data_IF_800119967322
#
_entry.id   IF_800119967322
#
_cell.length_a   1.000
_cell.length_b   1.000
_cell.length_c   1.000
_cell.angle_alpha   90.00
_cell.angle_beta   90.00
_cell.angle_gamma   90.00
#
_symmetry.space_group_name_H-M   'P 1'
#
loop_
_entity.id
_entity.type
_entity.pdbx_description
1 polymer ?
#
# COMPACT_ATOMS: atom_id res chain seq x y z
N UNK A 1 48.79 4.91 68.25
CA UNK A 1 47.71 3.99 67.99
C UNK A 1 47.46 4.10 67.02
N UNK A 2 48.23 3.74 65.31
CA UNK A 2 47.43 3.87 64.15
C UNK A 2 46.40 2.69 63.42
N UNK A 3 45.19 3.03 63.01
CA UNK A 3 44.46 1.94 62.57
C UNK A 3 45.24 2.42 60.88
N UNK A 4 45.05 1.17 60.53
CA UNK A 4 45.16 0.47 59.32
C UNK A 4 43.95 0.39 58.55
N UNK A 5 43.57 1.47 57.31
CA UNK A 5 42.63 0.86 56.57
C UNK A 5 42.82 -0.31 55.43
N UNK A 6 42.21 -1.47 55.12
CA UNK A 6 42.59 -2.08 54.24
C UNK A 6 41.53 -1.12 52.82
N UNK A 7 42.16 -1.47 51.72
CA UNK A 7 41.83 -1.26 50.33
C UNK A 7 41.30 -2.19 50.09
N UNK A 8 40.03 -1.95 49.34
CA UNK A 8 39.14 -2.39 48.70
C UNK A 8 39.49 -2.80 47.29
N UNK A 9 40.27 -3.41 46.38
CA UNK A 9 40.62 -3.67 45.01
C UNK A 9 39.55 -2.86 44.16
N UNK A 10 39.46 -2.01 43.46
CA UNK A 10 38.76 -1.46 41.89
C UNK A 10 38.46 -2.18 41.05
N UNK A 11 38.53 -3.43 41.26
CA UNK A 11 38.42 -4.64 40.32
C UNK A 11 37.23 -5.92 40.10
N UNK A 12 36.01 -5.07 40.76
CA UNK A 12 34.49 -5.73 40.35
C UNK A 12 33.41 -4.81 39.91
N UNK A 13 33.96 -3.68 39.79
CA UNK A 13 32.72 -2.79 39.05
C UNK A 13 32.83 -3.03 37.34
N UNK A 14 33.55 -3.82 36.90
CA UNK A 14 33.83 -4.27 35.53
C UNK A 14 32.51 -5.40 35.03
N UNK A 15 31.51 -5.84 35.66
CA UNK A 15 30.96 -7.08 35.12
C UNK A 15 29.36 -7.19 35.81
N UNK A 16 29.49 -5.94 36.02
CA UNK A 16 27.35 -5.51 36.15
C UNK A 16 26.28 -4.47 35.56
N UNK A 17 27.07 -4.02 34.33
CA UNK A 17 26.37 -3.34 33.14
C UNK A 17 26.24 -3.86 31.62
N UNK A 18 26.52 -5.46 31.50
CA UNK A 18 25.80 -5.91 29.84
C UNK A 18 24.68 -6.85 30.37
N UNK A 19 23.94 -6.59 31.24
CA UNK A 19 22.37 -6.99 30.82
C UNK A 19 21.21 -5.95 30.80
N UNK A 20 20.27 -6.44 29.43
CA UNK A 20 18.92 -6.11 28.67
C UNK A 20 19.30 -4.02 28.64
N UNK A 21 20.11 -4.60 27.12
CA UNK A 21 19.03 -4.03 25.96
C UNK A 21 18.22 -5.00 25.25
N UNK A 22 17.37 -5.70 25.99
CA UNK A 22 16.14 -6.25 25.63
C UNK A 22 15.79 -4.99 24.20
N UNK A 23 15.98 -5.78 22.39
CA UNK A 23 14.85 -4.78 21.97
C UNK A 23 13.60 -5.10 22.36
N UNK A 24 13.04 -3.66 22.57
CA UNK A 24 11.77 -3.78 22.93
C UNK A 24 10.85 -4.59 21.76
N UNK A 25 10.69 -5.44 21.36
CA UNK A 25 9.53 -5.86 20.77
C UNK A 25 8.48 -4.82 20.78
N UNK A 26 8.46 -3.80 19.97
CA UNK A 26 7.46 -2.84 19.63
C UNK A 26 5.82 -3.50 18.97
N UNK A 27 5.50 -3.95 20.59
CA UNK A 27 3.97 -4.02 20.21
C UNK A 27 3.15 -3.63 19.40
N UNK A 28 3.02 -3.78 18.31
CA UNK A 28 1.99 -3.44 17.07
C UNK A 28 1.10 -2.62 17.84
N UNK A 29 0.77 -1.85 17.90
CA UNK A 29 -0.30 -0.54 18.19
C UNK A 29 -1.63 -0.68 17.83
N UNK A 30 -2.61 -0.40 18.48
CA UNK A 30 -3.90 -0.62 18.18
C UNK A 30 -4.13 -0.43 16.68
N UNK A 31 -3.62 0.78 16.33
CA UNK A 31 -4.23 0.94 14.66
C UNK A 31 -3.19 0.36 13.99
N UNK A 32 -2.03 -0.36 14.00
CA UNK A 32 -1.36 -1.18 12.87
C UNK A 32 -2.32 -2.55 13.19
N UNK A 33 -2.89 -2.54 14.24
CA UNK A 33 -3.24 -4.11 14.34
C UNK A 33 -4.71 -3.71 13.83
N UNK A 34 -5.60 -2.97 13.61
CA UNK A 34 -6.83 -2.51 12.90
C UNK A 34 -6.50 -2.66 11.31
N UNK A 35 -5.28 -2.20 10.93
CA UNK A 35 -4.89 -1.54 9.51
C UNK A 35 -4.34 -3.30 9.15
N UNK A 36 -3.81 -4.15 9.66
CA UNK A 36 -3.35 -5.49 9.38
C UNK A 36 -4.99 -5.86 8.98
N UNK A 37 -5.73 -5.98 10.00
CA UNK A 37 -7.40 -7.02 9.80
C UNK A 37 -7.72 -6.39 8.59
N UNK A 38 -7.70 -5.18 8.62
CA UNK A 38 -8.21 -4.04 7.03
C UNK A 38 -7.48 -4.86 5.82
N UNK A 39 -6.29 -4.77 5.79
CA UNK A 39 -5.63 -5.46 4.45
C UNK A 39 -5.91 -7.06 4.25
N UNK A 40 -6.17 -7.68 4.98
CA UNK A 40 -6.40 -9.26 5.27
C UNK A 40 -7.62 -9.48 4.64
N UNK A 41 -8.74 -8.65 5.07
CA UNK A 41 -9.75 -8.40 4.72
C UNK A 41 -9.79 -8.37 2.81
N UNK A 42 -8.94 -7.17 2.83
CA UNK A 42 -9.18 -6.30 1.39
C UNK A 42 -8.62 -7.67 0.23
N UNK A 43 -7.50 -8.26 1.06
CA UNK A 43 -6.65 -9.29 0.45
C UNK A 43 -7.45 -10.60 0.00
N UNK A 44 -8.33 -11.13 1.34
CA UNK A 44 -9.34 -12.03 0.82
C UNK A 44 -10.38 -11.89 -0.28
N UNK A 45 -10.95 -10.17 0.02
CA UNK A 45 -12.42 -10.34 -1.44
C UNK A 45 -12.10 -9.92 -2.46
N UNK A 46 -10.80 -9.66 -2.65
CA UNK A 46 -9.99 -8.93 -4.11
C UNK A 46 -9.47 -10.50 -4.74
N UNK A 47 -8.77 -11.24 -4.05
CA UNK A 47 -8.03 -12.70 -4.71
C UNK A 47 -8.86 -13.90 -4.60
N UNK A 48 -9.65 -14.02 -3.27
CA UNK A 48 -9.74 -15.22 -2.78
C UNK A 48 -11.50 -15.42 -3.41
N UNK A 49 -12.24 -14.18 -2.77
CA UNK A 49 -13.96 -14.65 -3.04
C UNK A 49 -14.01 -14.53 -4.66
N UNK A 50 -15.27 -15.63 -5.13
CA UNK A 50 -15.64 -15.71 -6.39
C UNK A 50 -16.30 -13.65 -6.55
N UNK A 51 -16.35 -14.06 -8.12
CA UNK A 51 -16.21 -12.59 -8.38
C UNK A 51 -18.03 -11.87 -8.10
N UNK A 52 -19.11 -12.70 -8.04
CA UNK A 52 -20.27 -12.85 -7.28
C UNK A 52 -21.11 -12.26 -6.20
N UNK A 53 -19.74 -12.58 -5.15
CA UNK A 53 -19.99 -12.40 -3.90
C UNK A 53 -18.75 -11.19 -3.47
N UNK A 54 -17.92 -10.24 -4.43
CA UNK A 54 -17.27 -9.23 -4.28
C UNK A 54 -17.86 -8.11 -3.89
N UNK A 55 -19.40 -7.75 -4.49
CA UNK A 55 -19.83 -6.48 -4.21
C UNK A 55 -20.39 -6.37 -3.03
N UNK A 56 -21.39 -7.40 -2.65
CA UNK A 56 -22.05 -7.75 -1.31
C UNK A 56 -20.49 -7.07 -0.07
N UNK A 57 -19.63 -8.21 -0.29
CA UNK A 57 -18.38 -8.23 0.51
C UNK A 57 -17.69 -7.03 0.65
N UNK A 58 -17.21 -5.84 -0.20
CA UNK A 58 -16.81 -4.65 -0.15
C UNK A 58 -17.55 -3.60 0.16
N UNK A 59 -19.31 -4.03 0.23
CA UNK A 59 -20.13 -3.02 0.14
C UNK A 59 -19.91 -2.87 2.24
N UNK A 60 -20.13 -4.30 2.47
CA UNK A 60 -20.03 -4.71 4.16
C UNK A 60 -18.49 -3.97 4.85
N UNK A 61 -17.15 -4.14 4.40
CA UNK A 61 -16.41 -3.75 4.21
C UNK A 61 -16.08 -1.76 4.51
N UNK A 62 -16.51 -1.67 3.74
CA UNK A 62 -16.09 -0.34 3.71
C UNK A 62 -16.65 0.92 4.84
N UNK A 63 -17.64 0.57 5.15
CA UNK A 63 -18.15 0.96 6.67
C UNK A 63 -16.91 0.71 7.44
N UNK A 64 -16.75 -0.67 7.87
CA UNK A 64 -15.33 -0.71 8.48
C UNK A 64 -14.45 0.12 8.24
N UNK A 65 -13.55 0.38 6.99
CA UNK A 65 -12.59 1.17 6.69
C UNK A 65 -12.45 2.78 7.16
N UNK A 66 -13.85 3.01 7.06
CA UNK A 66 -14.86 5.02 7.56
C UNK A 66 -14.61 4.99 8.88
N UNK A 67 -14.75 4.18 10.01
CA UNK A 67 -14.71 3.64 11.28
C UNK A 67 -13.10 4.22 11.59
N UNK A 68 -12.47 3.25 10.79
CA UNK A 68 -11.01 3.69 11.05
C UNK A 68 -10.58 5.08 10.69
N UNK A 69 -11.06 5.62 9.76
CA UNK A 69 -10.84 7.31 9.62
C UNK A 69 -11.57 7.78 10.61
N UNK A 70 -12.58 7.51 11.15
CA UNK A 70 -13.11 8.78 12.24
C UNK A 70 -12.40 8.03 13.62
N UNK A 71 -11.64 6.88 13.80
CA UNK A 71 -11.06 6.53 15.19
C UNK A 71 -9.41 7.07 14.89
N UNK A 72 -9.07 7.52 14.38
CA UNK A 72 -7.72 8.04 14.26
C UNK A 72 -7.46 9.22 13.10
N UNK A 73 -7.77 10.14 13.26
CA UNK A 73 -7.99 12.07 13.11
C UNK A 73 -6.83 12.07 12.90
N UNK A 74 -6.25 12.51 11.14
CA UNK A 74 -5.19 12.67 11.07
C UNK A 74 -4.34 12.18 10.72
N UNK A 75 -4.31 10.57 10.70
CA UNK A 75 -3.64 9.86 10.16
C UNK A 75 -3.74 9.26 8.57
N UNK A 76 -2.92 9.04 8.04
CA UNK A 76 -2.65 8.98 6.45
C UNK A 76 -3.18 7.27 6.14
N UNK A 77 -2.86 6.61 6.53
CA UNK A 77 -3.15 5.24 6.08
C UNK A 77 -4.79 4.47 6.67
N UNK A 78 -5.55 4.57 7.54
CA UNK A 78 -6.86 4.67 7.53
C UNK A 78 -7.80 5.41 6.16
N UNK A 79 -7.33 6.48 5.55
CA UNK A 79 -7.74 6.93 4.61
C UNK A 79 -7.39 6.62 3.39
N UNK A 80 -6.07 6.32 3.47
CA UNK A 80 -5.20 5.18 2.31
C UNK A 80 -6.31 3.79 2.18
N UNK A 81 -6.15 2.89 3.17
CA UNK A 81 -7.39 2.03 3.31
C UNK A 81 -8.33 2.09 2.80
N UNK A 82 -9.98 3.03 3.02
CA UNK A 82 -10.83 3.34 2.97
C UNK A 82 -10.52 3.33 1.20
N UNK A 83 -9.82 4.41 0.67
CA UNK A 83 -9.74 4.93 -0.96
C UNK A 83 -9.33 3.03 -1.22
N UNK A 84 -8.05 2.36 -1.31
CA UNK A 84 -8.36 1.35 -1.58
C UNK A 84 -9.39 0.24 -1.59
N UNK A 85 -9.75 0.34 -0.99
CA UNK A 85 -11.23 -0.41 -0.81
C UNK A 85 -12.60 0.03 -1.43
N UNK A 86 -12.56 1.29 -1.05
CA UNK A 86 -13.77 2.21 -2.18
C UNK A 86 -13.41 1.91 -3.47
N UNK A 87 -12.16 2.07 -3.69
CA UNK A 87 -11.97 2.09 -5.67
C UNK A 87 -11.75 0.23 -6.21
N UNK A 88 -11.33 -0.59 -5.16
CA UNK A 88 -11.55 -2.24 -5.61
C UNK A 88 -13.16 -2.44 -5.37
N UNK A 89 -14.05 -2.18 -4.64
CA UNK A 89 -15.26 -1.85 -4.58
C UNK A 89 -16.40 -1.22 -5.64
N UNK A 90 -15.92 -0.28 -6.50
CA UNK A 90 -16.30 0.44 -7.92
C UNK A 90 -16.31 -0.48 -9.16
N UNK A 91 -15.59 -1.79 -8.69
CA UNK A 91 -15.23 -2.39 -9.85
C UNK A 91 -16.42 -3.55 -9.87
N UNK A 92 -17.00 -3.80 -9.57
CA UNK A 92 -17.84 -4.74 -9.08
C UNK A 92 -19.58 -4.11 -9.03
N UNK A 93 -19.64 -2.72 -9.51
CA UNK A 93 -20.77 -2.15 -9.49
C UNK A 93 -21.09 -2.05 -10.40
N UNK A 94 -22.84 -1.18 -10.46
CA UNK A 94 -22.96 -0.52 -11.37
C UNK A 94 -22.32 0.47 -11.79
N UNK A 95 -22.25 0.85 -13.44
CA UNK A 95 -21.63 2.23 -14.16
C UNK A 95 -21.43 3.31 -13.07
N UNK A 96 -23.16 3.66 -12.47
CA UNK A 96 -23.59 4.90 -11.98
C UNK A 96 -22.70 4.54 -10.48
N UNK A 97 -23.17 3.73 -9.78
CA UNK A 97 -22.42 3.47 -8.72
C UNK A 97 -20.89 3.39 -8.63
N UNK A 98 -20.32 2.79 -9.24
CA UNK A 98 -19.16 2.35 -9.57
C UNK A 98 -18.18 3.97 -9.81
N UNK A 99 -18.63 5.08 -10.63
CA UNK A 99 -18.50 6.09 -10.91
C UNK A 99 -18.22 7.22 -9.53
N UNK A 100 -19.47 7.22 -8.70
CA UNK A 100 -19.49 7.99 -7.34
C UNK A 100 -18.41 7.37 -6.41
N UNK A 101 -18.17 5.94 -6.13
CA UNK A 101 -17.50 4.91 -5.55
C UNK A 101 -16.41 5.71 -6.22
N UNK A 102 -15.87 5.31 -7.32
CA UNK A 102 -14.59 6.27 -7.68
C UNK A 102 -14.14 7.64 -7.58
N UNK A 103 -15.21 8.98 -7.34
CA UNK A 103 -14.57 9.59 -6.91
C UNK A 103 -14.87 10.11 -5.45
N UNK A 104 -15.57 9.23 -4.37
CA UNK A 104 -14.73 9.28 -3.04
C UNK A 104 -13.58 8.69 -2.58
N UNK A 105 -13.30 7.30 -3.51
CA UNK A 105 -12.15 6.83 -3.53
C UNK A 105 -10.83 7.90 -3.55
N UNK A 106 -11.10 9.04 -5.02
CA UNK A 106 -10.30 9.69 -5.31
C UNK A 106 -9.99 11.00 -4.20
N UNK A 107 -11.24 11.47 -3.29
CA UNK A 107 -11.17 12.20 -2.34
C UNK A 107 -10.64 11.86 -1.34
N UNK A 108 -10.90 10.30 -0.94
CA UNK A 108 -9.91 10.28 0.25
C UNK A 108 -8.56 9.80 0.20
N UNK A 109 -8.30 9.15 -1.62
CA UNK A 109 -6.57 9.42 -1.50
C UNK A 109 -5.86 11.04 -1.46
N UNK A 110 -6.87 11.42 -2.61
CA UNK A 110 -6.22 12.86 -2.31
C UNK A 110 -6.40 13.88 -0.65
N UNK A 111 -6.94 13.33 0.12
CA UNK A 111 -6.99 13.71 1.44
C UNK A 111 -5.40 13.14 2.19
N UNK A 112 -5.35 11.84 2.01
CA UNK A 112 -4.38 11.23 2.72
C UNK A 112 -2.91 11.94 2.21
N UNK A 113 -3.00 11.74 0.51
CA UNK A 113 -1.68 12.09 -0.19
C UNK A 113 -1.55 13.89 0.77
N UNK A 114 -2.68 14.45 0.97
CA UNK A 114 -2.48 16.00 1.35
C UNK A 114 -1.36 15.71 3.29
N UNK A 115 -1.99 14.65 3.90
CA UNK A 115 -1.22 14.45 4.95
C UNK A 115 0.27 13.54 4.92
N UNK A 116 -0.21 12.50 4.35
CA UNK A 116 1.29 12.32 3.97
C UNK A 116 1.44 11.23 2.50
N UNK A 117 2.07 12.09 2.01
CA UNK A 117 2.52 11.01 0.48
C UNK A 117 3.09 10.08 0.26
N UNK A 118 3.82 10.06 1.25
CA UNK A 118 4.91 8.69 1.55
C UNK A 118 3.99 7.32 2.31
N UNK A 119 3.36 7.79 2.63
CA UNK A 119 2.28 6.63 3.54
C UNK A 119 2.14 5.59 3.11
N UNK A 120 2.56 4.39 4.10
CA UNK A 120 2.45 3.10 3.25
C UNK A 120 3.09 3.01 1.83
N UNK A 121 4.24 3.30 1.65
CA UNK A 121 5.05 3.39 0.39
C UNK A 121 4.23 3.63 -0.74
N UNK A 122 3.52 5.10 -0.62
CA UNK A 122 2.94 5.66 -2.05
C UNK A 122 1.73 5.24 -2.03
N UNK A 123 1.30 4.20 -1.40
CA UNK A 123 -0.02 3.62 -1.83
C UNK A 123 -1.38 4.48 -2.17
N UNK A 124 -1.38 5.79 -1.66
CA UNK A 124 -2.13 6.57 -2.39
C UNK A 124 -2.09 6.96 -3.74
N UNK A 125 -0.98 7.47 -3.73
CA UNK A 125 -0.10 8.01 -5.21
C UNK A 125 -0.57 6.99 -6.64
N UNK A 126 -0.05 5.46 -6.00
CA UNK A 126 -0.10 4.10 -6.62
C UNK A 126 -1.86 3.84 -7.23
N UNK A 127 -2.55 4.38 -6.13
CA UNK A 127 -3.72 3.87 -6.45
C UNK A 127 -4.87 5.02 -7.08
N UNK A 128 -4.24 6.35 -6.81
CA UNK A 128 -5.09 7.45 -7.13
C UNK A 128 -5.16 7.14 -8.64
N UNK A 129 -3.10 7.15 -9.06
CA UNK A 129 -3.00 6.96 -10.82
C UNK A 129 -3.71 6.37 -11.25
N UNK A 130 -3.84 4.81 -10.78
CA UNK A 130 -4.59 3.72 -11.69
C UNK A 130 -6.28 4.04 -11.74
N UNK A 131 -6.49 4.65 -10.95
CA UNK A 131 -8.00 5.33 -10.60
C UNK A 131 -7.88 6.54 -12.08
N UNK A 132 -7.17 7.40 -12.16
CA UNK A 132 -7.10 8.22 -13.03
C UNK A 132 -7.39 7.95 -14.70
N UNK A 133 -6.70 6.33 -14.85
CA UNK A 133 -6.33 5.91 -16.09
C UNK A 133 -7.34 4.88 -16.38
N UNK A 134 -7.71 4.47 -15.52
CA UNK A 134 -8.98 3.58 -15.86
C UNK A 134 -10.51 4.16 -16.00
N UNK A 135 -10.75 5.44 -15.08
CA UNK A 135 -11.58 5.87 -15.58
C UNK A 135 -11.93 6.87 -16.55
N UNK A 136 -13.37 7.14 -17.33
CA UNK A 136 -13.40 7.65 -18.39
C UNK A 136 -13.24 9.03 -18.38
N UNK A 137 -12.04 9.71 -19.56
CA UNK A 137 -12.06 11.40 -19.63
C UNK A 137 -13.79 11.69 -19.61
N UNK A 138 -14.43 11.63 -20.64
CA UNK A 138 -15.92 12.21 -21.37
C UNK A 138 -16.76 11.68 -20.26
N UNK A 139 -17.31 13.06 -19.43
CA UNK A 139 -17.91 12.91 -18.53
C UNK A 139 -17.73 12.65 -16.96
N UNK A 140 -16.06 11.65 -16.90
CA UNK A 140 -15.82 11.62 -15.22
C UNK A 140 -14.13 12.58 -15.48
N UNK A 141 -13.96 12.23 -14.52
CA UNK A 141 -12.45 12.63 -13.68
C UNK A 141 -11.30 12.18 -14.26
N UNK A 142 -11.46 11.08 -15.13
CA UNK A 142 -10.20 10.75 -15.83
C UNK A 142 -9.35 11.46 -17.06
N UNK A 143 -8.21 11.25 -16.65
CA UNK A 143 -7.27 12.24 -16.54
C UNK A 143 -5.74 11.37 -16.89
N UNK A 144 -4.95 11.02 -18.08
CA UNK A 144 -4.20 10.20 -18.66
C UNK A 144 -2.57 10.52 -17.45
N UNK A 145 -2.69 11.90 -17.80
CA UNK A 145 -1.69 12.95 -17.80
C UNK A 145 -1.44 12.99 -16.03
N UNK A 146 -2.60 13.12 -15.38
CA UNK A 146 -3.00 13.04 -13.82
C UNK A 146 -2.27 11.71 -13.09
N UNK A 147 -2.88 10.40 -14.13
CA UNK A 147 -2.22 9.33 -14.04
C UNK A 147 -0.83 8.73 -13.91
N UNK A 148 -0.12 9.42 -15.25
CA UNK A 148 1.37 9.32 -15.20
C UNK A 148 2.08 10.34 -14.23
N UNK A 149 1.63 11.56 -13.80
CA UNK A 149 2.03 12.21 -12.71
C UNK A 149 1.94 11.44 -11.33
N UNK A 150 1.11 10.73 -11.27
CA UNK A 150 0.97 10.71 -9.83
C UNK A 150 1.63 8.86 -9.61
N UNK A 151 1.75 8.39 -10.88
CA UNK A 151 2.15 7.05 -11.14
C UNK A 151 3.88 7.15 -11.27
N UNK A 152 4.42 8.13 -11.53
CA UNK A 152 5.71 8.96 -11.39
C UNK A 152 5.90 8.88 -10.11
N UNK A 153 5.21 10.13 -9.38
CA UNK A 153 6.11 10.09 -8.29
C UNK A 153 6.07 9.33 -7.00
N UNK A 154 4.54 8.13 -7.10
CA UNK A 154 5.04 6.95 -6.53
C UNK A 154 6.30 5.89 -6.57
N UNK A 155 7.08 6.26 -7.84
CA UNK A 155 7.87 5.61 -8.04
C UNK A 155 9.50 6.37 -8.04
N UNK A 156 9.20 7.48 -7.14
CA UNK A 156 10.29 8.35 -7.04
C UNK A 156 10.41 9.20 -5.57
N UNK A 157 9.29 8.10 -4.79
CA UNK A 157 9.18 8.73 -3.25
C UNK A 157 10.09 8.85 -2.38
N UNK A 158 11.15 7.70 -2.69
CA UNK A 158 12.52 7.44 -2.05
C UNK A 158 13.46 7.83 -2.71
N UNK A 159 13.76 9.24 -2.42
CA UNK A 159 15.12 9.76 -3.49
C UNK A 159 16.31 9.26 -3.13
N UNK A 160 16.58 8.73 -1.86
CA UNK A 160 17.65 7.60 -1.28
C UNK A 160 17.76 6.58 -2.57
N UNK A 161 16.67 5.89 -2.80
CA UNK A 161 16.62 4.92 -3.50
C UNK A 161 15.97 5.22 -5.04
N UNK A 162 17.49 5.56 -5.84
CA UNK A 162 17.47 5.53 -7.17
C UNK A 162 16.86 4.67 -8.08
N UNK A 163 16.20 3.43 -7.18
CA UNK A 163 15.29 2.29 -8.35
C UNK A 163 14.00 2.06 -7.25
N UNK A 164 12.91 2.03 -7.95
CA UNK A 164 11.95 2.09 -7.26
C UNK A 164 11.62 0.63 -6.59
N UNK A 165 11.89 0.16 -5.32
CA UNK A 165 11.83 -1.09 -5.16
C UNK A 165 10.16 -0.99 -4.24
N UNK A 166 9.34 -1.47 -5.57
CA UNK A 166 7.89 -1.52 -4.72
C UNK A 166 7.30 -1.88 -6.26
N UNK A 167 6.82 -3.21 -5.52
CA UNK A 167 6.43 -4.16 -6.42
C UNK A 167 5.06 -3.32 -7.14
N UNK A 168 4.21 -3.15 -6.71
CA UNK A 168 2.66 -1.89 -6.53
C UNK A 168 3.01 -1.10 -7.62
N UNK A 169 3.88 -0.22 -7.21
CA UNK A 169 4.47 1.02 -8.36
C UNK A 169 4.48 0.16 -9.39
N UNK A 170 5.76 0.22 -9.73
CA UNK A 170 6.49 -0.77 -10.75
C UNK A 170 4.88 -1.17 -11.59
N UNK A 171 4.31 -2.40 -10.73
CA UNK A 171 2.98 -2.71 -11.72
C UNK A 171 2.04 -1.85 -12.00
N UNK A 172 1.60 -1.07 -11.55
CA UNK A 172 0.69 -0.24 -11.72
C UNK A 172 1.19 0.75 -12.75
N UNK A 173 2.48 0.69 -13.15
CA UNK A 173 3.31 1.99 -14.10
C UNK A 173 3.27 1.07 -15.41
N UNK A 174 3.80 0.11 -14.80
CA UNK A 174 3.56 -1.11 -16.42
C UNK A 174 2.40 -1.21 -17.15
N UNK A 175 1.31 -1.86 -16.18
CA UNK A 175 -0.29 -1.29 -16.57
C UNK A 175 -0.49 -0.31 -17.22
N UNK A 176 -0.22 1.12 -16.75
CA UNK A 176 -0.53 2.27 -17.05
C UNK A 176 0.35 2.54 -18.76
N UNK A 177 1.53 2.33 -18.70
CA UNK A 177 1.98 2.28 -20.04
C UNK A 177 1.31 1.49 -21.27
N UNK A 178 1.52 0.00 -21.36
CA UNK A 178 0.25 -0.82 -21.30
C UNK A 178 -1.26 -0.22 -22.08
N UNK A 179 -1.69 -0.01 -21.77
CA UNK A 179 -3.11 1.05 -21.52
C UNK A 179 -2.60 1.86 -22.38
N UNK A 180 -1.87 3.18 -22.86
CA UNK A 180 -1.42 3.68 -23.30
C UNK A 180 -1.61 3.11 -24.94
N UNK A 181 -0.45 1.74 -24.97
CA UNK A 181 -0.15 1.09 -26.19
C UNK A 181 1.26 0.94 -26.36
N UNK A 182 1.98 1.70 -24.89
CA UNK A 182 3.56 1.56 -24.99
C UNK A 182 4.29 0.33 -24.56
N UNK A 183 4.09 -0.78 -24.91
CA UNK A 183 4.35 -2.34 -24.97
C UNK A 183 6.04 -2.52 -24.35
N UNK A 184 6.69 -1.91 -25.14
CA UNK A 184 8.18 -1.73 -25.10
C UNK A 184 8.59 -0.94 -23.76
N UNK A 185 7.69 -0.01 -23.53
CA UNK A 185 8.33 0.67 -22.40
C UNK A 185 7.78 0.18 -21.04
N UNK A 186 6.94 -0.52 -20.88
CA UNK A 186 5.96 -1.43 -19.97
C UNK A 186 6.76 -2.44 -19.54
N UNK A 187 7.78 -3.30 -20.23
CA UNK A 187 8.59 -4.09 -20.04
C UNK A 187 9.21 -4.22 -18.87
N UNK A 188 10.21 -3.00 -18.68
CA UNK A 188 11.15 -3.21 -17.88
C UNK A 188 10.90 -3.12 -16.04
N UNK A 189 9.39 -1.59 -15.86
CA UNK A 189 8.62 -2.20 -15.19
C UNK A 189 7.74 -2.93 -14.49
N UNK A 190 7.41 -4.12 -15.18
CA UNK A 190 6.86 -5.31 -15.44
C UNK A 190 8.21 -6.21 -14.93
N UNK A 191 8.87 -6.13 -15.48
CA UNK A 191 10.10 -7.23 -14.81
C UNK A 191 10.58 -7.09 -13.94
N UNK A 192 10.94 -5.55 -13.42
CA UNK A 192 11.71 -5.35 -12.19
C UNK A 192 10.33 -5.73 -10.78
N UNK A 193 8.53 -5.46 -11.08
CA UNK A 193 7.90 -6.16 -10.26
C UNK A 193 7.85 -7.44 -10.14
N UNK A 194 8.27 -8.57 -11.39
CA UNK A 194 8.37 -9.61 -11.19
C UNK A 194 9.33 -9.89 -10.20
N UNK A 195 10.63 -9.56 -10.26
CA UNK A 195 11.90 -9.39 -9.70
C UNK A 195 12.22 -9.47 -8.08
N UNK A 196 11.23 -8.25 -8.09
CA UNK A 196 11.25 -8.22 -6.38
C UNK A 196 10.67 -9.09 -5.37
N UNK A 197 11.40 -9.29 -4.18
CA UNK A 197 10.72 -10.30 -3.24
C UNK A 197 9.19 -9.62 -2.82
N UNK A 198 8.00 -10.64 -2.21
CA UNK A 198 7.26 -10.12 -1.54
C UNK A 198 7.00 -9.72 -0.20
N UNK A 199 6.93 -8.78 0.09
CA UNK A 199 6.97 -7.99 1.61
C UNK A 199 6.37 -9.18 2.71
N UNK A 200 7.06 -9.25 3.74
CA UNK A 200 6.40 -10.44 4.79
C UNK A 200 5.18 -9.86 5.09
N UNK A 201 4.75 -8.25 5.00
CA UNK A 201 3.81 -7.60 5.66
C UNK A 201 2.38 -7.88 5.09
N UNK A 202 2.67 -8.17 3.58
CA UNK A 202 1.24 -8.27 2.35
C UNK A 202 2.02 -9.31 2.03
N UNK A 203 2.38 -10.44 1.80
CA UNK A 203 2.94 -11.89 1.37
C UNK A 203 1.95 -12.79 0.44
N UNK A 204 1.15 -12.31 0.99
CA UNK A 204 -0.01 -12.99 0.12
C UNK A 204 -0.77 -12.21 -0.62
N UNK A 205 -0.99 -10.86 -0.92
CA UNK A 205 -1.06 -9.75 -1.99
C UNK A 205 -0.19 -9.44 -2.74
N UNK A 206 1.26 -9.55 -2.65
CA UNK A 206 2.38 -9.38 -3.36
C UNK A 206 2.30 -10.83 -4.22
N UNK A 207 2.03 -12.08 -3.78
CA UNK A 207 1.86 -13.02 -4.59
C UNK A 207 1.06 -13.43 -5.29
N UNK A 208 -0.01 -12.56 -5.31
CA UNK A 208 -0.85 -12.42 -6.37
C UNK A 208 -0.96 -11.30 -7.30
N UNK A 209 -0.26 -10.14 -7.06
CA UNK A 209 0.54 -9.33 -7.65
C UNK A 209 1.63 -9.80 -8.76
N UNK A 210 2.49 -11.25 -8.32
CA UNK A 210 3.31 -11.49 -9.26
C UNK A 210 2.53 -12.43 -10.54
N UNK A 211 1.63 -13.00 -9.91
CA UNK A 211 0.46 -13.65 -11.33
C UNK A 211 0.20 -12.84 -11.94
N UNK A 212 -0.28 -11.65 -11.40
CA UNK A 212 -0.95 -10.46 -12.28
C UNK A 212 0.30 -10.29 -13.08
N UNK A 213 1.41 -9.54 -12.46
CA UNK A 213 2.76 -9.25 -13.49
C UNK A 213 2.78 -10.51 -14.69
N UNK A 214 3.12 -11.55 -14.45
CA UNK A 214 3.39 -13.04 -14.99
C UNK A 214 2.00 -12.89 -16.39
N UNK A 215 0.87 -12.87 -16.22
CA UNK A 215 -0.14 -12.68 -17.07
C UNK A 215 0.35 -11.65 -17.55
N UNK A 216 0.60 -9.95 -17.30
CA UNK A 216 0.66 -9.01 -18.39
C UNK A 216 2.01 -9.15 -19.43
N UNK A 217 2.78 -10.04 -18.31
CA UNK A 217 3.91 -9.80 -19.38
C UNK A 217 4.42 -11.30 -20.66
N UNK A 218 3.12 -12.03 -20.40
CA UNK A 218 2.67 -13.13 -21.27
C UNK A 218 1.65 -12.80 -22.44
N UNK A 219 1.42 -11.25 -22.41
CA UNK A 219 -0.15 -10.51 -23.34
C UNK A 219 -0.96 -10.84 -23.06
N UNK A 220 -1.08 -11.22 -21.71
CA UNK A 220 -2.68 -11.35 -21.20
C UNK A 220 -3.12 -10.02 -20.69
N UNK A 221 -4.48 -10.52 -20.12
CA UNK A 221 -5.18 -9.54 -19.22
C UNK A 221 -5.39 -9.58 -18.26
N UNK A 222 -5.31 -8.45 -16.81
CA UNK A 222 -5.65 -9.36 -15.70
C UNK A 222 -7.14 -8.88 -15.09
N UNK A 223 -7.53 -9.41 -14.03
CA UNK A 223 -8.76 -9.27 -13.98
C UNK A 223 -9.69 -7.55 -13.13
N UNK A 224 -10.13 -7.09 -14.55
CA UNK A 224 -10.40 -5.67 -14.10
C UNK A 224 -10.36 -5.05 -12.70
#
# INVERSE_FOLDING_TARGET
MRYNSPYLPWSWLAYLLVLLSLPALAASGPLQNDLTHLSDQWTYGSYQLPPDQRDDFFASLQPKAHQLVMAYPGHAEPLIWEGIITATHAKYQNPFSALSSARQARDLLLQAISLDPKAMDGSALITLGALYFRVPKLGSFGDTDKAKQYLNQALTLDPDNIDADNIDANYFYGKFLLEQGDHQAALPYLKKAAALPPRPQSLTADRFRHDEVVQLLNGGETPE
#
